data_IF_652411744916
#
_entry.id   IF_652411744916
#
_cell.length_a   1.000
_cell.length_b   1.000
_cell.length_c   1.000
_cell.angle_alpha   90.00
_cell.angle_beta   90.00
_cell.angle_gamma   90.00
#
_symmetry.space_group_name_H-M   'P 1'
#
loop_
_entity.id
_entity.type
_entity.pdbx_description
1 polymer ?
#
# COMPACT_ATOMS: atom_id res chain seq x y z
N UNK A 1 10.11 -10.37 4.31
CA UNK A 1 9.50 -9.29 4.21
C UNK A 1 7.94 -9.83 4.45
N UNK A 2 6.61 -9.75 5.27
CA UNK A 2 5.45 -9.62 5.01
C UNK A 2 5.14 -8.92 3.77
N UNK A 3 3.68 -9.27 2.77
CA UNK A 3 3.45 -8.96 2.19
C UNK A 3 2.78 -7.53 2.70
N UNK A 4 1.74 -7.47 3.51
CA UNK A 4 1.60 -6.22 4.36
C UNK A 4 2.51 -5.09 4.66
N UNK A 5 3.69 -5.71 5.03
CA UNK A 5 4.56 -4.73 5.78
C UNK A 5 5.15 -4.06 4.04
N UNK A 6 5.22 -4.99 3.01
CA UNK A 6 5.77 -4.34 1.95
C UNK A 6 5.17 -3.31 1.53
N UNK A 7 3.71 -3.62 1.49
CA UNK A 7 2.85 -2.54 0.85
C UNK A 7 2.89 -1.49 2.05
N UNK A 8 2.67 -1.17 2.89
CA UNK A 8 2.97 -0.50 3.91
C UNK A 8 4.09 0.76 3.71
N UNK A 9 5.52 0.30 3.55
CA UNK A 9 6.76 0.93 2.94
C UNK A 9 6.61 1.49 1.96
N UNK A 10 5.75 0.78 0.62
CA UNK A 10 5.74 1.83 -0.50
C UNK A 10 4.63 2.98 -0.24
N UNK A 11 3.64 2.46 0.35
CA UNK A 11 2.95 3.45 0.77
C UNK A 11 3.38 4.33 1.41
N UNK A 12 4.04 4.86 2.27
CA UNK A 12 5.39 5.80 3.01
C UNK A 12 6.04 6.10 2.16
N UNK A 13 6.38 5.50 1.32
CA UNK A 13 7.20 5.97 0.30
C UNK A 13 6.68 6.82 -0.83
N UNK A 14 5.84 6.61 -0.90
CA UNK A 14 4.70 7.71 -2.35
C UNK A 14 4.12 8.31 -1.28
N UNK A 15 3.53 8.37 -0.15
CA UNK A 15 3.21 9.53 0.80
C UNK A 15 4.05 10.73 0.63
N UNK A 16 5.58 10.01 1.21
CA UNK A 16 6.80 11.47 1.27
C UNK A 16 6.77 11.95 0.10
N UNK A 17 7.08 11.31 -0.74
CA UNK A 17 7.60 11.41 -2.23
C UNK A 17 6.57 12.41 -3.00
N UNK A 18 5.15 12.35 -2.95
CA UNK A 18 3.76 13.31 -3.41
C UNK A 18 3.68 14.61 -2.02
N UNK A 19 4.14 14.35 -0.57
CA UNK A 19 3.62 15.20 0.15
C UNK A 19 2.31 14.80 0.61
N UNK A 20 2.18 14.19 0.86
CA UNK A 20 0.13 13.28 0.95
C UNK A 20 0.25 12.93 2.24
N UNK A 21 -0.53 13.43 3.04
CA UNK A 21 -0.78 12.49 4.46
C UNK A 21 -1.74 11.37 3.83
N UNK A 22 -1.31 10.51 4.88
CA UNK A 22 -2.28 8.76 5.04
C UNK A 22 -3.83 9.69 4.74
N UNK A 23 -4.26 10.49 5.82
CA UNK A 23 -5.66 10.90 5.55
C UNK A 23 -6.34 11.29 4.30
N UNK A 24 -5.58 12.04 3.97
CA UNK A 24 -5.69 12.36 1.93
C UNK A 24 -5.69 10.82 1.48
N UNK A 25 -4.73 10.14 1.15
CA UNK A 25 -5.01 8.94 0.50
C UNK A 25 -6.19 8.43 1.02
N UNK A 26 -6.71 8.14 2.12
CA UNK A 26 -7.77 7.42 2.93
C UNK A 26 -9.03 7.39 1.89
N UNK A 27 -8.97 9.22 1.87
CA UNK A 27 -10.17 10.17 1.27
C UNK A 27 -10.34 9.52 -0.50
N UNK A 28 -8.89 9.91 -0.78
CA UNK A 28 -8.80 10.05 -2.50
C UNK A 28 -9.17 8.17 -2.69
N UNK A 29 -8.72 6.99 -1.72
CA UNK A 29 -8.91 5.65 -2.39
C UNK A 29 -10.12 5.33 -1.99
N UNK A 30 -10.52 5.77 -1.16
CA UNK A 30 -12.12 5.27 -0.46
C UNK A 30 -11.61 3.69 0.58
N UNK A 31 -10.42 3.95 0.70
CA UNK A 31 -10.27 2.18 1.39
C UNK A 31 -10.98 2.84 3.11
N UNK A 32 -11.45 1.84 3.73
CA UNK A 32 -11.48 2.23 5.22
C UNK A 32 -10.69 2.65 5.60
N UNK A 33 -10.55 3.10 7.20
CA UNK A 33 -9.57 3.69 8.04
C UNK A 33 -8.91 2.35 8.67
N UNK A 34 -10.20 1.51 9.13
CA UNK A 34 -9.82 0.29 9.52
C UNK A 34 -9.13 -0.75 8.99
N UNK A 35 -9.15 -1.03 7.67
CA UNK A 35 -8.61 -1.67 6.34
C UNK A 35 -6.93 -0.79 6.74
N UNK A 36 -7.14 0.47 6.07
CA UNK A 36 -5.48 1.19 5.98
C UNK A 36 -4.77 1.06 7.42
N UNK A 37 -5.40 0.94 8.37
CA UNK A 37 -4.56 0.74 9.57
C UNK A 37 -3.96 -0.33 9.81
N UNK A 38 -4.72 -1.60 9.20
CA UNK A 38 -4.38 -3.15 9.79
C UNK A 38 -3.13 -3.15 9.28
N UNK A 39 -3.25 -2.21 7.33
CA UNK A 39 -2.08 -2.46 6.38
C UNK A 39 -0.64 -1.99 7.30
N UNK A 40 -0.71 -0.63 7.34
CA UNK A 40 0.39 0.36 8.16
C UNK A 40 0.58 -0.04 9.50
N UNK A 41 -0.18 -0.89 10.35
CA UNK A 41 0.20 -1.73 11.07
C UNK A 41 0.90 -2.60 11.11
N UNK A 42 0.60 -3.49 10.52
CA UNK A 42 1.03 -4.95 9.64
C UNK A 42 0.25 -6.03 10.55
N UNK A 43 -0.83 -5.61 11.14
CA UNK A 43 -1.62 -6.61 11.70
C UNK A 43 -2.33 -7.29 10.95
N UNK A 44 -2.15 -7.85 9.31
CA UNK A 44 -2.90 -8.53 8.35
C UNK A 44 -1.27 -9.11 7.66
N UNK A 45 -1.38 -10.42 7.44
CA UNK A 45 -0.32 -11.15 6.49
C UNK A 45 -0.53 -10.62 5.53
N UNK A 46 -1.65 -10.56 4.29
CA UNK A 46 -1.08 -9.99 3.05
C UNK A 46 -2.32 -8.98 2.74
N UNK A 47 -2.16 -8.33 1.69
CA UNK A 47 -3.24 -7.47 1.03
C UNK A 47 -3.95 -7.82 -0.54
N UNK A 48 -5.39 -8.02 -0.54
CA UNK A 48 -6.01 -7.87 -1.03
C UNK A 48 -5.36 -6.97 -2.48
N UNK A 49 -5.65 -7.92 -3.75
CA UNK A 49 -5.35 -7.08 -5.39
C UNK A 49 -6.19 -6.15 -5.07
N UNK A 50 -7.01 -5.61 -4.78
CA UNK A 50 -8.86 -5.20 -4.61
C UNK A 50 -8.04 -4.03 -4.05
N UNK A 51 -7.97 -4.04 -2.65
CA UNK A 51 -7.36 -2.95 -2.11
C UNK A 51 -6.07 -1.88 -2.67
N UNK A 52 -5.20 -3.03 -3.24
CA UNK A 52 -3.83 -2.17 -3.58
C UNK A 52 -4.60 -1.11 -5.19
N UNK A 53 -5.57 -2.21 -5.73
CA UNK A 53 -5.98 -1.55 -6.72
C UNK A 53 -6.44 0.16 -6.16
N UNK A 54 -7.07 -0.10 -5.53
CA UNK A 54 -8.14 1.30 -5.12
C UNK A 54 -7.01 1.99 -4.17
N UNK A 55 -5.50 2.05 -3.16
CA UNK A 55 -4.41 2.61 -3.09
C UNK A 55 -4.17 2.95 -3.93
N UNK A 56 -3.70 2.38 -5.26
CA UNK A 56 -2.94 2.96 -7.06
C UNK A 56 -4.05 4.11 -7.18
N UNK A 57 -5.41 4.11 -7.21
CA UNK A 57 -6.37 5.21 -7.55
C UNK A 57 -6.14 6.04 -6.72
N UNK A 58 -6.10 5.91 -5.61
CA UNK A 58 -5.87 7.30 -4.38
C UNK A 58 -4.78 7.89 -4.78
N UNK A 59 -3.61 7.37 -5.69
CA UNK A 59 -2.61 8.01 -5.92
C UNK A 59 -2.39 8.42 -6.72
N UNK A 60 -3.25 8.62 -7.75
CA UNK A 60 -3.75 8.80 -9.25
C UNK A 60 -2.95 7.96 -9.94
N UNK A 61 -2.51 6.73 -9.38
CA UNK A 61 -1.31 5.54 -10.57
C UNK A 61 -1.64 4.58 -10.91
N UNK A 62 -1.34 4.01 -12.01
CA UNK A 62 -1.57 2.38 -12.05
C UNK A 62 -1.21 1.67 -11.10
N UNK A 63 -1.86 0.51 -10.77
CA UNK A 63 -1.49 -0.30 -9.62
C UNK A 63 -0.16 -1.14 -9.92
N UNK A 64 -0.32 -1.72 -11.35
CA UNK A 64 1.20 -1.82 -11.86
C UNK A 64 2.56 -0.83 -11.64
N UNK A 65 2.25 0.03 -11.65
CA UNK A 65 3.11 1.12 -10.90
C UNK A 65 3.76 0.80 -9.82
N UNK A 66 2.53 0.88 -8.97
CA UNK A 66 2.63 1.00 -7.70
C UNK A 66 3.40 -0.11 -6.91
N UNK A 67 3.12 -1.34 -8.20
CA UNK A 67 3.81 -2.35 -7.51
C UNK A 67 5.31 -3.03 -8.35
N UNK A 68 5.58 -1.92 -8.71
CA UNK A 68 6.77 -1.81 -9.44
C UNK A 68 7.97 -1.14 -8.31
N UNK A 69 8.33 -1.59 -7.47
CA UNK A 69 8.93 -1.66 -6.67
C UNK A 69 9.96 -2.00 -5.94
N UNK A 70 11.80 -2.22 -5.57
CA UNK A 70 12.17 -3.17 -5.24
C UNK A 70 11.70 -3.34 -3.82
N UNK A 71 10.90 -2.89 -3.27
CA UNK A 71 10.17 -3.10 -2.05
C UNK A 71 8.88 -4.83 -2.30
N UNK A 72 8.36 -4.50 -3.78
CA UNK A 72 7.71 -5.47 -3.76
C UNK A 72 8.31 -6.39 -4.33
N UNK A 73 9.70 -6.77 -4.57
CA UNK A 73 10.23 -7.44 -5.42
C UNK A 73 9.79 -9.29 -5.08
N UNK A 74 9.80 -10.07 -5.30
CA UNK A 74 9.20 -11.38 -4.36
C UNK A 74 10.24 -12.02 -3.79
N UNK A 75 11.35 -11.73 -4.31
CA UNK A 75 12.27 -11.80 -3.74
C UNK A 75 12.62 -11.62 -2.25
N UNK A 76 12.16 -10.18 -1.66
CA UNK A 76 11.90 -9.59 -0.68
C UNK A 76 10.32 -9.92 0.09
N UNK A 77 9.76 -11.01 -0.47
CA UNK A 77 8.18 -11.32 0.40
C UNK A 77 8.72 -12.32 0.98
N UNK A 78 7.91 -12.66 2.03
CA UNK A 78 7.54 -14.03 2.30
C UNK A 78 6.10 -14.45 2.78
N UNK A 79 5.94 -15.82 1.70
CA UNK A 79 4.23 -16.07 1.44
C UNK A 79 4.06 -16.97 2.45
N UNK A 80 3.04 -16.96 3.02
CA UNK A 80 2.49 -17.34 4.50
C UNK A 80 1.40 -18.00 3.93
#
# INVERSE_FOLDING_TARGET
MKVSQAVALRIKELLKERGMTLYKLEQESGVLHGTMSNIMYGRNKGVTLSVVIQISKGFGMRYQDFLNSPLLDENNLDIE
#
